data_IF_290059823111
#
_entry.id   IF_290059823111
#
_cell.length_a   1.000
_cell.length_b   1.000
_cell.length_c   1.000
_cell.angle_alpha   90.00
_cell.angle_beta   90.00
_cell.angle_gamma   90.00
#
_symmetry.space_group_name_H-M   'P 1'
#
loop_
_entity.id
_entity.type
_entity.pdbx_description
1 polymer ?
#
# COMPACT_ATOMS: atom_id res chain seq x y z
N UNK A 1 -3.35 -1.64 -18.87
CA UNK A 1 -2.23 -0.15 -19.87
C UNK A 1 -1.08 -0.92 -20.41
N UNK A 2 -1.03 -0.79 -21.43
CA UNK A 2 -0.05 -1.39 -22.54
C UNK A 2 0.48 -0.06 -23.27
N UNK A 3 1.67 -1.28 -23.95
CA UNK A 3 2.45 0.60 -24.71
C UNK A 3 3.01 1.63 -23.72
N UNK A 4 2.81 1.69 -22.42
CA UNK A 4 4.12 2.49 -21.81
C UNK A 4 5.13 2.34 -21.19
N UNK A 5 5.65 3.20 -20.62
CA UNK A 5 7.16 3.29 -20.01
C UNK A 5 6.81 3.78 -18.95
N UNK A 6 7.18 2.73 -17.40
CA UNK A 6 6.73 3.22 -16.21
C UNK A 6 7.80 2.83 -15.53
N UNK A 7 7.83 3.74 -14.57
CA UNK A 7 8.84 4.00 -13.89
C UNK A 7 8.04 3.56 -12.52
N UNK A 8 8.97 2.22 -11.58
CA UNK A 8 8.39 1.86 -10.25
C UNK A 8 9.55 2.33 -9.32
N UNK A 9 9.46 3.42 -8.31
CA UNK A 9 10.19 3.24 -6.98
C UNK A 9 9.66 2.60 -6.02
N UNK A 10 10.87 1.73 -5.31
CA UNK A 10 10.70 0.62 -4.53
C UNK A 10 10.21 -0.84 -5.32
N UNK A 11 10.41 -0.65 -6.36
CA UNK A 11 10.24 -2.02 -7.31
C UNK A 11 10.91 -3.16 -7.19
N UNK A 12 12.10 -3.46 -6.01
CA UNK A 12 12.52 -4.53 -5.93
C UNK A 12 11.32 -5.53 -4.29
N UNK A 13 10.81 -4.09 -3.66
CA UNK A 13 9.69 -5.09 -3.54
C UNK A 13 8.67 -5.85 -3.30
N UNK A 14 7.64 -6.14 -2.29
CA UNK A 14 6.91 -7.43 -2.65
C UNK A 14 6.18 -6.91 -3.91
N UNK A 15 5.50 -5.35 -3.50
CA UNK A 15 4.56 -4.52 -4.40
C UNK A 15 5.04 -4.55 -5.77
N UNK A 16 6.31 -3.88 -5.89
CA UNK A 16 7.30 -3.37 -7.19
C UNK A 16 7.40 -5.06 -7.75
N UNK A 17 7.20 -5.96 -7.59
CA UNK A 17 7.78 -7.43 -8.20
C UNK A 17 6.38 -7.76 -8.70
N UNK A 18 5.16 -7.99 -8.08
CA UNK A 18 3.77 -8.15 -9.17
C UNK A 18 3.64 -7.03 -10.03
N UNK A 19 3.86 -5.64 -10.01
CA UNK A 19 3.78 -4.38 -10.66
C UNK A 19 4.46 -4.61 -11.91
N UNK A 20 6.09 -5.37 -11.88
CA UNK A 20 7.08 -5.85 -12.76
C UNK A 20 5.77 -7.19 -13.50
N UNK A 21 5.83 -8.27 -13.00
CA UNK A 21 5.53 -9.52 -13.13
C UNK A 21 3.91 -9.42 -14.05
N UNK A 22 2.87 -8.04 -13.98
CA UNK A 22 2.05 -7.64 -14.35
C UNK A 22 1.79 -6.74 -15.60
N UNK A 23 2.95 -6.18 -16.12
CA UNK A 23 3.12 -5.32 -16.91
C UNK A 23 4.32 -5.39 -17.52
N UNK A 24 5.32 -6.05 -17.32
CA UNK A 24 6.51 -6.14 -18.21
C UNK A 24 6.63 -6.35 -19.75
N UNK A 25 5.20 -7.57 -19.80
CA UNK A 25 5.31 -7.90 -21.18
C UNK A 25 4.83 -7.35 -22.43
N UNK A 26 4.17 -6.29 -21.54
CA UNK A 26 3.64 -5.18 -22.82
C UNK A 26 4.07 -3.56 -22.66
N UNK A 27 4.62 -3.42 -21.31
CA UNK A 27 5.40 -1.92 -21.18
C UNK A 27 6.75 -2.15 -21.39
N UNK A 28 7.34 -0.74 -21.30
CA UNK A 28 8.86 -0.78 -20.71
C UNK A 28 9.11 -0.38 -19.57
N UNK A 29 10.13 -1.08 -18.43
CA UNK A 29 9.57 -1.10 -16.93
C UNK A 29 11.22 -0.69 -16.45
N UNK A 30 11.66 0.52 -15.85
CA UNK A 30 12.59 0.60 -15.05
C UNK A 30 12.40 0.62 -13.50
N UNK A 31 12.78 -0.22 -12.75
CA UNK A 31 13.15 0.22 -11.34
C UNK A 31 13.98 0.77 -10.63
N UNK A 32 13.76 1.38 -9.63
CA UNK A 32 14.67 2.16 -9.31
C UNK A 32 14.20 1.96 -7.16
N UNK A 33 15.40 1.59 -6.81
CA UNK A 33 15.44 0.91 -5.59
C UNK A 33 16.75 0.94 -5.07
N UNK A 34 16.64 0.63 -3.52
CA UNK A 34 18.26 0.88 -2.76
C UNK A 34 18.79 -0.67 -3.25
N UNK A 35 18.34 -1.58 -3.44
CA UNK A 35 18.30 -3.11 -2.71
C UNK A 35 19.29 -3.95 -4.40
N UNK A 36 20.42 -4.04 -4.44
CA UNK A 36 21.09 -3.93 -5.67
C UNK A 36 21.13 -5.62 -5.73
N UNK A 37 21.18 -6.16 -4.65
CA UNK A 37 20.84 -7.50 -4.53
C UNK A 37 19.56 -8.33 -4.79
N UNK A 38 18.85 -7.36 -4.62
CA UNK A 38 17.45 -8.14 -5.28
C UNK A 38 17.14 -7.77 -6.92
N UNK A 39 17.40 -6.64 -7.11
CA UNK A 39 18.12 -6.33 -8.58
C UNK A 39 18.68 -7.66 -9.52
N UNK A 40 19.89 -8.42 -8.43
CA UNK A 40 20.49 -9.25 -9.46
C UNK A 40 19.48 -10.12 -9.66
N UNK A 41 18.76 -10.59 -9.08
CA UNK A 41 17.69 -11.76 -8.94
C UNK A 41 16.15 -11.43 -9.67
N UNK A 42 16.13 -10.14 -9.71
CA UNK A 42 14.68 -9.94 -10.64
C UNK A 42 15.13 -9.94 -11.93
N UNK A 43 16.46 -9.37 -11.94
CA UNK A 43 17.09 -8.91 -13.66
C UNK A 43 17.08 -10.87 -14.09
N UNK A 44 17.39 -11.30 -14.09
CA UNK A 44 17.20 -13.19 -14.01
C UNK A 44 15.90 -13.45 -14.28
N UNK A 45 14.78 -12.84 -13.33
CA UNK A 45 13.12 -13.57 -14.40
C UNK A 45 12.46 -12.13 -15.22
N UNK A 46 13.18 -11.25 -15.16
CA UNK A 46 13.08 -9.99 -15.94
C UNK A 46 14.27 -9.32 -16.92
N UNK A 47 14.74 -10.05 -17.81
CA UNK A 47 15.96 -9.54 -18.50
C UNK A 47 15.59 -8.13 -19.11
N UNK A 48 14.69 -7.89 -19.42
CA UNK A 48 14.14 -6.89 -20.37
C UNK A 48 13.98 -5.39 -19.22
N UNK A 49 13.86 -5.69 -18.03
CA UNK A 49 13.66 -4.87 -16.98
C UNK A 49 14.70 -4.13 -16.98
N UNK A 50 14.64 -2.44 -16.67
CA UNK A 50 15.83 -1.71 -16.40
C UNK A 50 16.02 -1.84 -14.68
N UNK A 51 16.94 -1.86 -14.10
CA UNK A 51 17.08 -1.83 -13.17
C UNK A 51 18.13 -0.85 -12.99
N UNK A 52 17.60 0.55 -11.71
CA UNK A 52 18.82 1.61 -11.76
C UNK A 52 18.64 1.84 -10.04
N UNK A 53 20.34 1.01 -9.17
CA UNK A 53 20.27 1.17 -7.61
C UNK A 53 20.21 2.87 -7.39
N UNK A 54 19.45 3.33 -6.54
CA UNK A 54 19.75 4.37 -6.26
C UNK A 54 18.66 4.43 -5.13
N UNK A 55 18.52 5.96 -4.62
CA UNK A 55 17.60 5.90 -3.46
C UNK A 55 16.29 7.65 -3.52
N UNK A 56 15.52 7.32 -3.11
CA UNK A 56 14.63 8.60 -3.64
C UNK A 56 14.96 9.54 -2.75
N UNK A 57 15.52 9.85 -1.88
CA UNK A 57 16.46 11.15 -1.28
C UNK A 57 17.02 11.83 -2.06
N UNK A 58 17.92 10.97 -3.36
CA UNK A 58 18.69 11.52 -4.02
C UNK A 58 17.95 12.42 -5.23
N UNK A 59 17.19 13.36 -4.92
CA UNK A 59 16.75 14.31 -6.41
C UNK A 59 17.45 13.73 -7.53
N UNK A 60 18.95 14.47 -7.95
CA UNK A 60 19.75 14.40 -9.12
C UNK A 60 19.38 13.17 -9.83
N UNK A 61 19.86 11.93 -9.12
CA UNK A 61 19.97 10.72 -9.41
C UNK A 61 18.30 9.89 -10.16
N UNK A 62 17.06 10.27 -8.99
CA UNK A 62 16.06 9.93 -9.60
C UNK A 62 15.66 10.83 -10.59
N UNK A 63 16.24 12.22 -10.60
CA UNK A 63 15.45 12.81 -11.97
C UNK A 63 16.13 12.34 -13.56
N UNK A 64 17.34 11.52 -13.21
CA UNK A 64 18.28 11.46 -14.51
C UNK A 64 17.81 9.85 -14.55
N UNK A 65 17.13 9.13 -13.43
CA UNK A 65 16.65 7.78 -13.67
C UNK A 65 14.97 7.84 -14.56
N UNK A 66 14.16 8.79 -13.78
CA UNK A 66 13.21 9.30 -14.18
C UNK A 66 12.76 9.61 -15.67
N UNK A 67 13.70 10.00 -16.28
CA UNK A 67 13.73 10.47 -17.66
C UNK A 67 12.96 9.44 -18.84
N UNK A 68 12.26 10.32 -19.70
CA UNK A 68 11.37 9.67 -20.65
C UNK A 68 10.92 8.52 -20.27
N UNK A 69 9.97 8.45 -19.21
CA UNK A 69 8.80 7.49 -18.81
C UNK A 69 7.53 8.40 -18.99
N UNK A 70 6.60 6.97 -19.13
CA UNK A 70 4.90 8.08 -18.90
C UNK A 70 4.34 7.67 -17.89
N UNK A 71 4.36 6.91 -16.91
CA UNK A 71 4.03 6.41 -16.16
C UNK A 71 4.64 6.40 -14.65
N UNK A 72 4.68 6.87 -13.84
CA UNK A 72 4.66 6.90 -12.29
C UNK A 72 4.59 6.05 -11.12
N UNK A 73 5.04 4.84 -10.83
CA UNK A 73 4.11 4.00 -9.68
C UNK A 73 4.91 4.46 -8.51
N UNK A 74 5.06 5.55 -7.40
CA UNK A 74 5.77 5.42 -6.31
C UNK A 74 5.61 4.93 -5.00
N UNK A 75 6.44 3.77 -4.86
CA UNK A 75 5.92 2.82 -3.82
C UNK A 75 7.08 2.45 -2.68
N UNK A 76 8.35 3.49 -3.31
CA UNK A 76 9.43 3.53 -2.36
C UNK A 76 9.18 4.20 -0.93
N UNK A 77 8.96 3.33 0.33
CA UNK A 77 8.64 3.73 1.67
C UNK A 77 9.69 2.87 2.78
N UNK A 78 9.81 3.34 3.54
CA UNK A 78 9.68 2.54 5.11
C UNK A 78 8.47 2.00 5.22
N UNK A 79 7.98 0.74 6.18
CA UNK A 79 6.92 0.17 6.33
C UNK A 79 6.50 -0.64 7.69
N UNK A 80 7.76 -0.33 7.71
CA UNK A 80 7.74 -0.72 9.76
C UNK A 80 7.50 0.15 10.70
N UNK A 81 6.41 -0.04 11.95
CA UNK A 81 6.09 1.11 12.49
C UNK A 81 7.25 1.51 13.51
N UNK A 82 7.85 0.48 14.26
CA UNK A 82 8.91 0.57 15.29
C UNK A 82 10.09 1.21 14.24
N UNK A 83 10.57 0.46 12.97
CA UNK A 83 11.60 1.08 12.80
C UNK A 83 11.62 2.49 11.81
N UNK A 84 10.54 2.97 12.44
CA UNK A 84 10.13 4.25 11.50
C UNK A 84 10.24 5.20 12.55
N UNK A 85 9.46 4.82 13.99
CA UNK A 85 9.56 5.76 15.49
C UNK A 85 11.32 6.05 16.18
N UNK A 86 11.90 4.74 15.92
CA UNK A 86 13.71 4.85 16.33
C UNK A 86 14.52 5.43 15.35
N UNK A 87 13.94 5.93 13.70
CA UNK A 87 14.69 5.98 12.95
C UNK A 87 13.58 7.18 12.40
N UNK A 88 13.38 8.32 12.78
CA UNK A 88 12.31 9.25 12.33
C UNK A 88 12.83 10.11 11.42
N UNK A 89 13.88 11.07 11.53
CA UNK A 89 14.24 11.57 10.56
C UNK A 89 14.59 10.95 9.01
N UNK A 90 14.72 9.61 9.13
CA UNK A 90 15.07 8.93 8.03
C UNK A 90 13.74 8.68 7.48
N UNK A 91 13.37 8.09 8.55
CA UNK A 91 11.58 7.78 8.04
C UNK A 91 10.81 8.98 7.02
N UNK A 92 10.95 10.39 8.09
CA UNK A 92 10.77 11.64 6.48
C UNK A 92 11.28 11.69 5.68
N UNK A 93 12.43 11.81 6.00
CA UNK A 93 13.57 12.05 4.40
C UNK A 93 13.13 10.77 3.32
N UNK A 94 12.28 9.55 3.55
CA UNK A 94 12.29 8.44 2.26
C UNK A 94 10.89 8.82 2.00
N UNK A 95 10.33 9.04 3.43
CA UNK A 95 8.32 8.99 3.12
C UNK A 95 7.92 10.31 2.37
N UNK A 96 8.45 11.17 2.99
CA UNK A 96 7.72 12.87 3.01
C UNK A 96 8.60 13.42 1.31
N UNK A 97 9.97 13.72 2.04
CA UNK A 97 10.93 13.69 0.61
C UNK A 97 10.43 13.62 -0.49
N UNK A 98 10.86 11.81 -0.15
CA UNK A 98 10.85 11.37 -1.42
C UNK A 98 9.45 11.37 -1.76
N UNK A 99 8.63 11.86 -1.42
CA UNK A 99 7.29 11.62 -2.32
C UNK A 99 7.32 13.17 -3.10
N UNK A 100 7.80 14.03 -2.43
CA UNK A 100 7.83 15.43 -2.84
C UNK A 100 8.70 14.89 -4.37
N UNK A 101 9.96 14.70 -4.15
CA UNK A 101 10.70 14.31 -5.20
C UNK A 101 10.27 13.39 -6.13
N UNK A 102 9.34 12.41 -6.27
CA UNK A 102 8.79 11.57 -6.40
C UNK A 102 7.58 12.16 -7.79
N UNK A 103 7.18 13.27 -7.22
CA UNK A 103 5.96 14.09 -7.64
C UNK A 103 6.80 14.92 -8.60
N UNK A 104 7.73 15.75 -8.22
CA UNK A 104 8.38 16.75 -8.85
C UNK A 104 9.11 16.20 -9.99
N UNK A 105 9.38 15.38 -10.24
CA UNK A 105 10.31 13.78 -11.47
C UNK A 105 9.22 13.93 -12.33
N UNK A 106 7.97 13.49 -11.67
CA UNK A 106 6.87 13.44 -12.87
C UNK A 106 6.47 14.37 -13.69
N UNK A 107 6.19 15.96 -12.67
CA UNK A 107 5.95 17.18 -13.13
C UNK A 107 6.50 17.58 -14.27
N UNK A 108 7.99 17.62 -14.03
CA UNK A 108 9.12 18.19 -14.64
C UNK A 108 9.49 17.46 -16.18
N UNK A 109 8.97 16.06 -16.07
CA UNK A 109 9.01 14.87 -17.38
C UNK A 109 8.08 15.26 -17.74
N UNK A 110 7.11 15.58 -17.36
CA UNK A 110 5.57 15.66 -18.08
C UNK A 110 5.16 14.42 -18.25
N UNK A 111 5.18 13.40 -16.98
CA UNK A 111 4.30 12.16 -17.53
C UNK A 111 2.84 12.28 -17.39
N UNK A 112 2.55 11.11 -18.08
CA UNK A 112 0.68 11.02 -18.54
C UNK A 112 0.14 11.23 -17.04
N UNK A 113 0.32 10.06 -16.16
CA UNK A 113 -0.22 9.94 -14.84
C UNK A 113 1.22 9.71 -13.99
N UNK A 114 1.17 9.80 -12.65
CA UNK A 114 1.59 8.99 -11.20
C UNK A 114 0.53 9.03 -10.25
N UNK A 115 0.93 7.78 -9.56
CA UNK A 115 0.34 7.18 -8.34
C UNK A 115 1.18 7.12 -6.97
N UNK A 116 1.19 7.87 -6.19
CA UNK A 116 1.97 7.33 -4.88
C UNK A 116 1.29 6.00 -3.89
N UNK A 117 1.70 5.45 -3.58
CA UNK A 117 1.41 4.49 -2.64
C UNK A 117 1.10 4.97 -0.99
N UNK A 118 -0.23 4.66 -0.26
CA UNK A 118 -0.20 5.14 0.87
C UNK A 118 -0.48 4.38 1.25
N UNK A 119 -1.12 4.17 2.49
CA UNK A 119 -1.71 2.75 3.16
C UNK A 119 -2.80 3.64 4.52
N UNK A 120 -3.80 2.53 4.82
CA UNK A 120 -4.85 2.95 6.21
C UNK A 120 -4.25 3.54 7.36
N UNK A 121 -3.07 3.07 7.84
CA UNK A 121 -2.36 4.09 8.59
C UNK A 121 -2.34 5.40 8.49
N UNK A 122 -2.14 5.74 7.34
CA UNK A 122 -2.24 7.20 7.12
C UNK A 122 -3.80 7.90 7.50
N UNK A 123 -4.39 7.30 7.78
CA UNK A 123 -6.09 7.72 7.78
C UNK A 123 -6.16 8.09 9.61
N UNK A 124 -7.03 8.82 10.26
CA UNK A 124 -6.92 9.29 11.74
C UNK A 124 -5.42 8.87 12.16
N UNK A 125 -4.36 9.12 11.52
CA UNK A 125 -3.06 8.55 12.22
C UNK A 125 -2.38 8.48 13.41
N UNK A 126 -2.36 7.27 14.38
CA UNK A 126 -1.26 7.17 15.88
C UNK A 126 -0.54 6.98 16.48
N UNK A 127 0.46 7.10 14.74
CA UNK A 127 1.46 6.69 14.52
C UNK A 127 2.51 7.67 13.83
N UNK A 128 3.79 7.89 14.07
CA UNK A 128 4.86 8.86 13.20
C UNK A 128 4.89 8.37 11.30
N UNK A 129 5.05 6.61 11.30
CA UNK A 129 4.73 6.32 10.16
C UNK A 129 3.33 6.90 9.19
N UNK A 130 2.30 6.54 10.01
CA UNK A 130 0.76 6.81 9.75
C UNK A 130 1.02 8.43 9.39
N UNK A 131 1.01 9.16 10.05
CA UNK A 131 1.20 10.99 9.97
C UNK A 131 2.25 11.33 8.79
N UNK A 132 3.21 10.78 9.00
CA UNK A 132 4.41 10.84 7.53
C UNK A 132 3.42 10.54 5.92
N UNK A 133 2.98 9.44 6.49
CA UNK A 133 2.04 8.88 5.31
C UNK A 133 0.92 9.62 4.86
N UNK A 134 0.59 10.23 5.43
CA UNK A 134 -0.76 11.36 5.57
C UNK A 134 -0.12 12.51 4.71
N UNK A 135 0.73 13.04 5.36
CA UNK A 135 1.60 14.23 4.58
C UNK A 135 1.90 14.00 3.08
N UNK A 136 2.40 12.93 2.93
CA UNK A 136 2.58 12.26 1.51
C UNK A 136 1.99 12.22 0.88
N UNK A 137 1.18 11.97 1.22
CA UNK A 137 0.02 11.81 0.16
C UNK A 137 -0.88 12.55 0.11
N UNK A 138 -1.59 13.44 0.80
CA UNK A 138 -2.13 14.96 0.75
C UNK A 138 -1.50 15.83 0.17
N UNK A 139 -0.36 15.82 0.03
CA UNK A 139 1.20 16.74 -0.44
C UNK A 139 1.23 16.31 -2.30
N UNK A 140 1.22 14.66 -2.39
CA UNK A 140 1.20 14.23 -3.46
C UNK A 140 0.03 14.98 -4.27
N UNK A 141 -1.05 14.83 -4.31
CA UNK A 141 -2.36 15.30 -4.98
C UNK A 141 -2.52 16.60 -4.57
N UNK A 142 -2.29 17.53 -3.73
CA UNK A 142 -2.79 18.84 -3.68
C UNK A 142 -2.08 19.97 -4.82
N UNK A 143 -3.11 20.58 -4.60
CA UNK A 143 -2.75 21.20 -6.51
C UNK A 143 -2.96 20.77 -7.52
N UNK A 144 -3.53 19.53 -8.04
CA UNK A 144 -2.96 18.90 -8.92
C UNK A 144 -3.92 19.27 -10.18
N UNK A 145 -5.13 20.08 -9.94
CA UNK A 145 -5.37 20.60 -11.15
C UNK A 145 -4.40 21.84 -11.89
N UNK A 146 -3.80 22.10 -11.47
CA UNK A 146 -2.20 22.93 -11.60
C UNK A 146 -1.51 22.23 -12.81
N UNK A 147 -1.02 20.86 -12.74
CA UNK A 147 -0.61 20.27 -12.98
C UNK A 147 -1.07 19.86 -14.17
N UNK A 148 0.04 19.24 -15.94
CA UNK A 148 -0.33 18.31 -16.42
C UNK A 148 -0.58 17.13 -16.34
N UNK A 149 0.13 16.59 -15.73
CA UNK A 149 0.00 14.93 -14.91
C UNK A 149 -0.91 14.88 -13.89
N UNK A 150 -1.74 13.67 -14.01
CA UNK A 150 -2.77 13.52 -13.24
C UNK A 150 -2.13 13.07 -11.97
N UNK A 151 -2.28 13.25 -10.75
CA UNK A 151 -1.88 12.97 -9.61
C UNK A 151 -2.37 12.28 -8.85
N UNK A 152 -2.19 11.23 -8.22
CA UNK A 152 -3.23 10.57 -7.47
C UNK A 152 -2.57 9.47 -6.17
N UNK A 153 -2.98 9.00 -5.30
CA UNK A 153 -2.35 8.68 -4.31
C UNK A 153 -3.67 6.96 -4.19
N UNK A 154 -2.94 6.32 -3.81
CA UNK A 154 -3.51 5.01 -3.75
C UNK A 154 -3.66 4.72 -2.34
N UNK A 155 -4.54 4.19 -1.45
CA UNK A 155 -4.75 4.64 0.01
C UNK A 155 -5.12 2.60 -0.13
N UNK A 156 -4.46 1.90 0.78
CA UNK A 156 -5.22 0.24 1.53
C UNK A 156 -4.78 0.21 2.47
N UNK A 157 -5.15 -1.08 2.69
CA UNK A 157 -4.62 -1.82 4.02
C UNK A 157 -3.69 -2.72 3.84
N UNK A 158 -3.67 -3.79 4.94
CA UNK A 158 -2.97 -5.10 4.94
C UNK A 158 -3.04 -5.83 3.63
N UNK A 159 -2.34 -5.79 2.64
CA UNK A 159 -1.87 -7.01 1.57
C UNK A 159 -1.83 -8.60 2.31
N UNK A 160 -2.72 -9.01 1.94
CA UNK A 160 -3.03 -10.46 2.56
C UNK A 160 -0.97 -11.59 1.98
N UNK A 161 -0.49 -11.85 2.63
CA UNK A 161 0.67 -13.13 2.29
C UNK A 161 1.57 -12.21 1.68
N UNK A 162 1.93 -10.77 2.21
CA UNK A 162 2.94 -9.89 1.89
C UNK A 162 3.98 -10.27 2.39
N UNK A 163 5.04 -10.15 1.68
CA UNK A 163 6.83 -10.57 2.89
C UNK A 163 6.52 -9.31 4.11
N UNK A 164 7.04 -10.49 5.37
CA UNK A 164 6.30 -9.81 6.42
C UNK A 164 5.48 -9.64 6.97
N UNK A 165 4.44 -10.08 6.36
CA UNK A 165 3.12 -9.73 6.85
C UNK A 165 2.67 -11.29 7.77
N UNK A 166 1.52 -11.27 8.55
CA UNK A 166 1.00 -11.88 9.47
C UNK A 166 1.20 -13.63 9.06
N UNK A 167 0.44 -13.49 8.34
CA UNK A 167 0.38 -15.11 6.87
C UNK A 167 1.82 -15.81 6.86
N UNK A 168 2.85 -15.19 6.25
CA UNK A 168 4.21 -15.91 6.22
C UNK A 168 4.66 -15.93 7.76
N UNK A 169 4.35 -15.04 8.60
CA UNK A 169 4.89 -15.33 10.03
C UNK A 169 4.46 -16.42 10.80
N UNK A 170 3.06 -16.75 10.79
CA UNK A 170 2.16 -17.98 11.59
C UNK A 170 2.69 -19.17 10.68
N UNK A 171 3.06 -19.44 9.40
CA UNK A 171 3.97 -20.42 9.10
C UNK A 171 5.36 -20.83 9.25
N UNK A 172 6.34 -19.60 9.42
CA UNK A 172 7.59 -19.38 9.88
C UNK A 172 7.75 -20.44 11.39
N UNK A 173 6.36 -19.55 12.26
CA UNK A 173 6.01 -19.99 13.59
C UNK A 173 5.69 -21.49 13.67
N UNK A 174 4.76 -22.05 13.06
CA UNK A 174 4.64 -23.76 12.69
C UNK A 174 5.97 -24.40 12.89
N UNK A 175 6.31 -23.99 11.65
CA UNK A 175 7.44 -24.62 11.12
C UNK A 175 8.71 -24.71 12.11
N UNK A 176 8.85 -23.85 12.96
CA UNK A 176 9.99 -23.63 13.98
C UNK A 176 9.27 -24.68 15.27
N UNK A 177 7.92 -24.99 15.45
CA UNK A 177 7.62 -25.01 16.52
C UNK A 177 7.74 -24.25 17.83
N UNK A 178 7.18 -23.16 17.51
CA UNK A 178 7.63 -21.47 18.37
C UNK A 178 6.55 -21.24 19.14
N UNK A 179 5.84 -20.30 19.55
CA UNK A 179 4.82 -19.59 20.08
C UNK A 179 4.94 -18.17 19.20
N UNK A 180 3.50 -17.52 19.03
CA UNK A 180 3.13 -16.49 18.33
C UNK A 180 2.42 -15.93 19.43
N UNK A 181 2.65 -14.44 19.45
CA UNK A 181 1.98 -13.27 20.66
C UNK A 181 0.82 -12.80 19.23
N UNK A 182 0.08 -13.19 19.38
CA UNK A 182 -1.34 -11.78 19.27
C UNK A 182 -1.42 -10.90 19.58
N UNK A 183 -1.24 -9.70 19.55
CA UNK A 183 -1.57 -8.21 20.32
C UNK A 183 -2.92 -8.09 19.84
N UNK A 184 -4.24 -7.97 20.97
CA UNK A 184 -5.37 -7.43 20.60
C UNK A 184 -6.57 -8.33 20.45
N UNK A 185 -7.33 -9.25 20.95
CA UNK A 185 -7.96 -10.27 20.41
C UNK A 185 -8.90 -9.71 19.93
N UNK A 186 -9.55 -8.21 20.02
CA UNK A 186 -10.68 -7.39 18.91
C UNK A 186 -10.07 -6.89 18.12
N UNK A 187 -8.58 -6.67 17.70
CA UNK A 187 -8.07 -6.42 16.64
C UNK A 187 -9.03 -6.88 15.37
N UNK A 188 -9.47 -5.59 14.62
CA UNK A 188 -9.81 -5.84 13.01
C UNK A 188 -8.80 -5.36 11.78
N UNK A 189 -8.67 -5.86 10.55
CA UNK A 189 -7.54 -5.49 9.56
C UNK A 189 -8.77 -5.61 8.43
N UNK A 190 -8.26 -4.68 7.37
CA UNK A 190 -8.70 -4.32 6.02
C UNK A 190 -7.91 -6.03 5.92
N UNK A 191 -8.84 -6.92 4.49
CA UNK A 191 -7.83 -7.79 4.10
C UNK A 191 -8.14 -7.16 2.27
N UNK A 192 -6.90 -7.16 2.03
CA UNK A 192 -6.09 -7.00 0.03
C UNK A 192 -6.15 -7.88 -0.52
N UNK A 193 -6.15 -8.83 -1.72
CA UNK A 193 -5.25 -9.42 -2.23
C UNK A 193 -4.20 -8.63 -2.52
N UNK A 194 -3.24 -8.96 -3.65
CA UNK A 194 -2.02 -8.35 -4.30
C UNK A 194 -2.59 -8.44 -5.64
N UNK A 195 -3.86 -9.13 -6.12
CA UNK A 195 -4.27 -8.26 -7.60
C UNK A 195 -5.01 -7.66 -7.16
N UNK A 196 -5.96 -7.03 -6.20
CA UNK A 196 -6.74 -5.85 -5.79
C UNK A 196 -6.51 -5.33 -5.81
N UNK A 197 -5.19 -4.66 -5.16
CA UNK A 197 -4.00 -3.85 -4.80
C UNK A 197 -3.42 -3.32 -6.15
N UNK A 198 -2.98 -4.04 -6.97
CA UNK A 198 -2.26 -3.84 -8.58
C UNK A 198 -3.74 -3.01 -9.16
N UNK A 199 -4.82 -3.27 -9.46
CA UNK A 199 -6.38 -3.09 -9.84
C UNK A 199 -6.62 -1.43 -9.42
N UNK A 200 -6.40 -1.07 -7.83
CA UNK A 200 -6.52 -0.35 -7.23
C UNK A 200 -5.50 1.14 -7.67
N UNK A 201 -4.36 0.73 -8.14
CA UNK A 201 -3.39 1.34 -8.64
C UNK A 201 -3.53 1.65 -10.26
N UNK A 202 -3.72 1.19 -10.49
CA UNK A 202 -4.33 1.23 -12.08
C UNK A 202 -5.62 2.06 -12.06
N UNK A 203 -6.83 1.78 -11.49
CA UNK A 203 -7.52 2.68 -11.38
C UNK A 203 -7.49 4.12 -10.93
N UNK A 204 -6.59 4.38 -10.32
CA UNK A 204 -5.85 5.29 -9.73
C UNK A 204 -4.95 6.33 -10.90
N UNK A 205 -4.37 5.62 -11.72
CA UNK A 205 -3.26 6.12 -12.80
C UNK A 205 -4.41 7.01 -13.55
N UNK A 206 -5.77 6.55 -13.83
CA UNK A 206 -6.81 7.39 -14.95
C UNK A 206 -7.32 8.42 -14.11
N UNK A 207 -7.26 8.89 -12.53
CA UNK A 207 -7.75 9.81 -11.92
C UNK A 207 -6.74 10.76 -11.39
N UNK A 208 -7.26 11.82 -11.39
CA UNK A 208 -6.39 12.92 -10.41
C UNK A 208 -6.90 14.13 -9.21
N UNK A 209 -5.99 14.30 -8.53
CA UNK A 209 -6.57 15.19 -7.40
C UNK A 209 -7.40 14.28 -6.28
N UNK A 210 -7.13 13.26 -6.07
CA UNK A 210 -7.92 12.10 -5.67
C UNK A 210 -7.17 11.04 -4.97
N UNK A 211 -7.13 10.92 -3.40
CA UNK A 211 -6.97 9.81 -2.98
C UNK A 211 -7.91 8.19 -3.30
N UNK A 212 -7.68 7.30 -3.84
CA UNK A 212 -8.40 6.05 -3.99
C UNK A 212 -8.35 4.89 -3.08
N UNK A 213 -9.46 4.37 -2.59
CA UNK A 213 -9.24 3.76 -1.51
C UNK A 213 -10.76 2.68 -1.99
N UNK A 214 -10.15 1.21 -1.94
CA UNK A 214 -10.41 0.13 -2.46
C UNK A 214 -12.17 -0.06 -1.21
N UNK A 215 -12.69 -1.02 -2.19
CA UNK A 215 -14.22 -1.95 -0.67
C UNK A 215 -13.37 -3.17 -1.00
N UNK A 216 -13.12 -3.44 0.69
CA UNK A 216 -12.61 -4.31 0.79
C UNK A 216 -12.91 -4.77 2.15
N UNK A 217 -13.16 -5.94 2.27
CA UNK A 217 -13.69 -6.96 3.60
C UNK A 217 -12.54 -6.81 4.39
N UNK A 218 -12.67 -7.14 5.69
CA UNK A 218 -12.23 -7.09 6.68
C UNK A 218 -11.91 -8.64 7.70
N UNK A 219 -11.23 -8.65 8.72
CA UNK A 219 -11.50 -9.73 9.29
C UNK A 219 -11.03 -9.56 10.93
N UNK A 220 -11.54 -10.17 12.34
CA UNK A 220 -10.68 -10.11 13.16
C UNK A 220 -9.44 -11.35 13.16
N UNK A 221 -8.29 -10.05 13.61
CA UNK A 221 -6.66 -11.43 13.48
C UNK A 221 -7.42 -12.45 14.77
N UNK A 222 -7.87 -12.52 16.20
CA UNK A 222 -8.03 -13.81 16.32
C UNK A 222 -8.47 -14.66 15.64
N UNK A 223 -10.05 -14.54 14.41
CA UNK A 223 -10.14 -15.65 13.74
C UNK A 223 -8.94 -16.36 12.99
N UNK A 224 -7.97 -15.29 12.54
CA UNK A 224 -6.80 -15.67 11.58
C UNK A 224 -6.36 -16.96 12.44
N UNK A 225 -6.05 -16.64 13.87
CA UNK A 225 -4.88 -17.38 14.77
C UNK A 225 -5.36 -18.77 15.24
N UNK A 226 -7.11 -18.35 15.48
CA UNK A 226 -7.74 -19.73 15.69
C UNK A 226 -7.83 -20.74 14.46
N UNK A 227 -8.37 -20.20 13.44
CA UNK A 227 -7.88 -21.06 12.27
C UNK A 227 -6.93 -21.75 12.29
N UNK A 228 -5.66 -21.18 11.87
CA UNK A 228 -4.11 -21.70 12.54
C UNK A 228 -4.17 -22.59 13.66
N UNK A 229 -4.92 -22.11 14.17
CA UNK A 229 -4.34 -22.87 15.53
C UNK A 229 -4.94 -24.09 14.92
N UNK A 230 -6.40 -24.28 15.11
CA UNK A 230 -7.29 -25.18 14.66
C UNK A 230 -7.04 -26.48 13.53
N UNK A 231 -6.35 -25.52 12.56
CA UNK A 231 -6.26 -26.58 11.44
C UNK A 231 -4.72 -26.96 11.17
N UNK A 232 -3.63 -26.10 11.80
CA UNK A 232 -2.44 -26.45 11.50
C UNK A 232 -1.60 -26.77 13.00
N UNK A 233 -1.82 -26.63 14.28
CA UNK A 233 -1.56 -26.05 15.50
C UNK A 233 -1.00 -25.01 15.82
N UNK A 234 -0.78 -24.10 15.19
CA UNK A 234 -0.05 -22.77 15.73
C UNK A 234 -0.53 -22.37 17.10
N UNK A 235 0.51 -22.81 18.27
CA UNK A 235 0.29 -22.39 19.41
C UNK A 235 0.79 -20.78 19.86
N UNK A 236 -0.18 -20.31 20.26
CA UNK A 236 0.09 -18.91 20.46
C UNK A 236 -0.79 -18.19 21.44
N UNK A 237 -0.08 -16.81 22.08
CA UNK A 237 -0.32 -16.05 23.97
C UNK A 237 -1.01 -14.96 23.49
N UNK A 238 -2.32 -14.42 23.87
CA UNK A 238 -3.16 -13.82 24.07
C UNK A 238 -2.57 -12.24 24.62
N UNK A 239 -1.79 -11.27 24.33
CA UNK A 239 -1.62 -10.03 24.79
C UNK A 239 -2.33 -8.66 24.76
N UNK A 240 -2.49 -7.71 25.54
CA UNK A 240 -2.83 -6.31 24.98
C UNK A 240 -2.26 -5.69 23.52
N UNK A 241 -2.80 -4.87 23.07
CA UNK A 241 -2.31 -3.96 21.81
C UNK A 241 -1.27 -3.50 22.16
N UNK A 242 -0.31 -3.17 21.14
CA UNK A 242 0.61 -2.58 21.06
C UNK A 242 0.47 -1.15 21.13
N UNK A 243 1.03 -0.69 21.96
CA UNK A 243 0.58 1.31 22.23
C UNK A 243 1.21 1.77 20.56
N UNK A 244 0.29 2.32 20.35
CA UNK A 244 -0.38 3.28 18.80
C UNK A 244 -0.64 2.59 17.72
N UNK A 245 -0.62 1.07 18.16
CA UNK A 245 -1.70 0.36 17.19
C UNK A 245 -3.12 0.36 17.57
N UNK A 246 -3.81 0.63 16.43
CA UNK A 246 -5.15 0.98 16.13
C UNK A 246 -5.78 -0.33 16.39
N UNK A 247 -7.45 -0.11 17.66
CA UNK A 247 -8.16 -1.58 17.25
C UNK A 247 -8.53 -1.64 15.94
N UNK A 248 -9.55 -0.87 15.45
CA UNK A 248 -9.64 -1.36 14.27
C UNK A 248 -8.86 -0.18 13.01
N UNK A 249 -8.58 -0.17 11.76
CA UNK A 249 -8.01 0.14 10.84
C UNK A 249 -9.37 1.07 10.87
N UNK A 250 -8.43 2.43 9.65
CA UNK A 250 -9.42 3.46 9.35
C UNK A 250 -8.86 3.94 7.64
N UNK A 251 -10.20 3.69 7.20
CA UNK A 251 -9.13 3.87 4.95
C UNK A 251 -10.32 5.36 5.16
N UNK A 252 -11.18 5.80 5.74
CA UNK A 252 -11.66 6.76 5.34
C UNK A 252 -12.50 7.46 6.84
N UNK A 253 -11.65 8.75 7.23
CA UNK A 253 -11.73 8.95 8.49
C UNK A 253 -13.15 10.06 8.82
N UNK A 254 -13.67 10.24 9.82
CA UNK A 254 -14.96 11.07 9.75
C UNK A 254 -15.26 12.13 9.23
N UNK A 255 -14.07 12.71 9.07
CA UNK A 255 -14.01 14.55 8.69
C UNK A 255 -13.84 14.40 6.90
N UNK A 256 -12.78 12.98 6.53
CA UNK A 256 -12.90 13.08 5.00
C UNK A 256 -14.27 12.85 4.50
N UNK A 257 -15.89 12.09 5.15
CA UNK A 257 -16.91 11.04 4.69
C UNK A 257 -17.28 12.69 3.83
N UNK A 258 -17.17 14.45 4.09
CA UNK A 258 -17.69 15.29 3.06
C UNK A 258 -17.12 15.49 2.16
N UNK A 259 -15.87 14.93 1.87
CA UNK A 259 -15.50 15.11 0.65
C UNK A 259 -15.02 13.36 -0.01
N UNK A 260 -16.06 12.81 0.42
CA UNK A 260 -16.08 10.74 -0.45
C UNK A 260 -16.61 11.09 -1.20
N UNK A 261 -16.59 10.24 -2.53
CA UNK A 261 -17.43 9.68 -3.02
C UNK A 261 -17.36 8.20 -3.58
N UNK A 262 -18.45 7.51 -3.90
CA UNK A 262 -18.49 6.21 -4.46
C UNK A 262 -18.37 6.88 -6.15
N UNK A 263 -17.04 6.23 -6.40
CA UNK A 263 -17.11 5.96 -8.07
C UNK A 263 -17.98 4.01 -8.29
N UNK A 264 -18.82 4.22 -8.55
CA UNK A 264 -19.97 3.15 -8.77
C UNK A 264 -18.90 2.23 -9.92
N UNK A 265 -18.76 2.61 -11.01
CA UNK A 265 -17.90 2.28 -12.05
C UNK A 265 -16.67 1.83 -12.30
N UNK A 266 -15.90 2.00 -11.23
CA UNK A 266 -14.42 1.55 -10.74
C UNK A 266 -14.56 0.58 -9.60
N UNK A 267 -15.42 0.94 -8.98
CA UNK A 267 -16.07 0.63 -7.75
C UNK A 267 -14.88 0.73 -6.97
N UNK A 268 -14.95 1.60 -6.10
CA UNK A 268 -13.55 2.36 -5.25
C UNK A 268 -14.55 3.62 -4.70
N UNK A 269 -14.27 3.87 -3.70
CA UNK A 269 -13.68 5.42 -3.03
C UNK A 269 -12.85 6.18 -3.56
N UNK A 270 -13.56 7.30 -3.72
CA UNK A 270 -12.61 8.30 -4.04
C UNK A 270 -12.41 9.64 -3.02
N UNK A 271 -11.70 10.11 -2.54
CA UNK A 271 -11.22 11.32 -1.67
C UNK A 271 -10.73 12.45 -1.96
N UNK A 272 -11.44 13.31 -2.34
CA UNK A 272 -11.08 14.57 -3.02
C UNK A 272 -10.43 15.35 -2.33
N UNK A 273 -9.11 15.99 -2.37
CA UNK A 273 -8.02 17.11 -2.09
C UNK A 273 -8.86 18.10 -1.01
N UNK A 274 -8.27 18.36 -0.09
CA UNK A 274 -8.65 19.81 1.03
C UNK A 274 -9.04 20.35 0.46
N UNK A 275 -10.07 20.90 1.50
CA UNK A 275 -11.02 22.21 0.59
C UNK A 275 -11.90 21.69 -0.87
N UNK A 276 -11.73 20.78 -0.97
CA UNK A 276 -13.01 20.42 -2.18
C UNK A 276 -14.04 19.40 -1.26
N UNK A 277 -15.47 20.14 -1.83
CA UNK A 277 -16.60 18.78 -0.68
C UNK A 277 -17.19 18.18 -1.71
N UNK A 278 -17.55 16.83 -1.88
CA UNK A 278 -18.29 15.94 -2.40
C UNK A 278 -20.04 16.27 -2.19
N UNK A 279 -20.29 16.57 -3.62
CA UNK A 279 -22.20 16.94 -3.24
C UNK A 279 -22.64 15.53 -3.07
N UNK A 280 -21.80 14.18 -2.77
CA UNK A 280 -23.01 13.07 -2.39
C UNK A 280 -22.20 12.74 -1.52
N UNK A 281 -23.15 12.72 0.03
CA UNK A 281 -22.60 12.22 0.97
C UNK A 281 -22.31 10.66 0.98
N UNK A 282 -20.82 10.47 1.99
CA UNK A 282 -20.74 9.18 2.08
C UNK A 282 -21.69 8.75 3.22
N UNK A 283 -22.09 7.40 3.39
CA UNK A 283 -23.46 6.92 3.99
C UNK A 283 -23.42 6.49 4.95
N UNK A 284 -22.17 6.65 5.64
CA UNK A 284 -21.31 6.35 6.77
C UNK A 284 -20.57 7.19 7.52
N UNK A 285 -20.24 7.09 8.45
CA UNK A 285 -19.93 8.02 9.95
C UNK A 285 -17.82 7.96 9.51
N UNK A 286 -17.36 6.90 9.59
CA UNK A 286 -16.42 6.29 8.89
C UNK A 286 -16.27 5.29 7.94
N UNK A 287 -15.33 4.92 7.51
CA UNK A 287 -14.94 3.63 6.61
C UNK A 287 -14.09 2.57 7.25
N UNK A 288 -14.30 1.80 8.14
CA UNK A 288 -13.71 1.61 9.30
C UNK A 288 -13.85 -0.27 8.86
N UNK A 289 -12.67 -0.90 9.60
CA UNK A 289 -12.20 -2.45 9.11
C UNK A 289 -13.38 -2.98 10.48
N UNK A 290 -13.33 -2.16 11.10
CA UNK A 290 -14.86 -3.23 11.80
C UNK A 290 -16.28 -3.26 11.48
N UNK A 291 -16.32 -2.48 10.61
CA UNK A 291 -17.95 -2.74 9.90
C UNK A 291 -17.73 -3.71 8.23
N UNK A 292 -16.96 -4.02 8.26
CA UNK A 292 -16.66 -5.29 7.15
C UNK A 292 -15.99 -6.58 6.86
N UNK A 293 -16.45 -6.87 8.77
CA UNK A 293 -15.76 -8.01 9.18
C UNK A 293 -16.29 -9.33 8.11
N UNK A 294 -15.96 -10.31 7.61
CA UNK A 294 -16.41 -11.31 7.49
C UNK A 294 -16.45 -12.55 8.50
N UNK A 295 -17.02 -13.44 8.48
CA UNK A 295 -17.19 -14.44 9.44
C UNK A 295 -15.95 -15.46 9.53
N UNK A 296 -15.69 -15.86 10.58
CA UNK A 296 -14.45 -17.06 10.71
C UNK A 296 -14.61 -18.25 9.50
N UNK A 297 -15.44 -18.35 9.08
CA UNK A 297 -15.61 -19.74 7.97
C UNK A 297 -15.43 -19.03 6.70
N UNK A 298 -16.17 -17.99 6.55
CA UNK A 298 -16.07 -17.45 5.52
C UNK A 298 -14.53 -17.14 5.03
N UNK A 299 -13.48 -16.07 6.15
CA UNK A 299 -11.83 -16.12 5.96
C UNK A 299 -11.66 -17.65 5.87
N UNK A 300 -12.05 -18.54 6.31
CA UNK A 300 -11.09 -20.05 6.24
C UNK A 300 -11.32 -20.25 4.59
N UNK A 301 -12.19 -20.30 4.04
CA UNK A 301 -13.01 -20.13 2.96
C UNK A 301 -11.83 -19.29 1.95
N UNK A 302 -11.95 -18.19 1.82
CA UNK A 302 -10.68 -17.25 1.56
C UNK A 302 -9.31 -17.93 1.60
N UNK A 303 -8.89 -18.22 2.83
CA UNK A 303 -7.63 -18.33 2.80
C UNK A 303 -7.31 -19.74 1.87
N UNK A 304 -8.41 -20.60 1.78
CA UNK A 304 -8.40 -22.00 0.96
C UNK A 304 -8.51 -21.73 -0.37
N UNK A 305 -9.09 -20.86 -0.72
CA UNK A 305 -8.75 -20.61 -2.35
C UNK A 305 -7.75 -20.07 -2.84
N UNK A 306 -7.32 -19.00 -1.82
CA UNK A 306 -6.09 -18.66 -2.18
C UNK A 306 -4.84 -19.06 -2.25
N UNK A 307 -4.60 -20.20 -1.78
CA UNK A 307 -3.93 -21.16 -1.52
C UNK A 307 -2.98 -20.95 -0.28
N UNK A 308 -3.50 -20.00 0.54
CA UNK A 308 -2.86 -19.17 2.35
C UNK A 308 -2.76 -20.03 3.05
N UNK A 309 -2.90 -21.56 2.78
CA UNK A 309 -3.06 -22.89 4.04
C UNK A 309 -1.67 -23.84 3.06
N UNK A 310 -0.95 -23.16 1.98
CA UNK A 310 0.34 -24.04 1.75
C UNK A 310 1.86 -22.70 2.50
N UNK A 311 2.46 -24.09 3.04
CA UNK A 311 3.22 -22.86 3.97
C UNK A 311 4.69 -22.74 3.28
#
# INVERSE_FOLDING_TARGET
MVNKKIFITGGAGYLGRNLIERFYKDNEITVYSRDEAKHYYLKKQFPNVRFVVGDVRNYDLLYRAAKNHNIGIFAASLKQIEACNDNYEEANKVIVEGAFNSRQVAEEHNYEAACFISSDKSRAATTIYGAMKFVAGESFIVNAAQSSVRLSTAIYGNVTNSTGSIIPLIWKTIAQGASLTLYGAEMTRFMLDIGDAMDLIEKSLELSGVNTVPIAQSFYIRDLFEIYHEDFGLCYTVTEPRSGEKIHEIMISEEETRRTMLDAGRNIYLISQMGQNSNVKFPRGEYSSRDCCITKQELREYLQQRNYYQG
#
